data_IF_782175026146
#
_entry.id   IF_782175026146
#
_cell.length_a   1.000
_cell.length_b   1.000
_cell.length_c   1.000
_cell.angle_alpha   90.00
_cell.angle_beta   90.00
_cell.angle_gamma   90.00
#
_symmetry.space_group_name_H-M   'P 1'
#
loop_
_entity.id
_entity.type
_entity.pdbx_description
1 polymer ?
#
# COMPACT_ATOMS: atom_id res chain seq x y z
N UNK A 1 -33.26 5.75 -1.25
CA UNK A 1 -32.24 5.48 -1.59
C UNK A 1 -31.59 4.49 -2.74
N UNK A 2 -31.42 4.75 -3.39
CA UNK A 2 -31.14 4.32 -4.73
C UNK A 2 -29.93 2.56 -4.19
N UNK A 3 -30.52 1.43 -4.01
CA UNK A 3 -29.05 1.06 -3.90
C UNK A 3 -28.20 0.80 -5.15
N UNK A 4 -26.95 0.84 -5.03
CA UNK A 4 -25.58 0.73 -5.53
C UNK A 4 -26.17 -0.54 -6.63
N UNK A 5 -26.17 -0.57 -7.72
CA UNK A 5 -26.07 -1.68 -8.56
C UNK A 5 -25.22 -2.66 -8.59
N UNK A 6 -25.21 -3.83 -7.93
CA UNK A 6 -23.84 -5.32 -7.08
C UNK A 6 -23.88 -5.43 -8.35
N UNK A 7 -24.49 -5.95 -8.89
CA UNK A 7 -23.88 -6.20 -10.23
C UNK A 7 -22.61 -5.72 -11.28
N UNK A 8 -23.21 -4.47 -11.17
CA UNK A 8 -22.13 -3.29 -11.67
C UNK A 8 -20.57 -3.73 -11.00
N UNK A 9 -20.76 -3.81 -9.97
CA UNK A 9 -19.24 -4.01 -8.82
C UNK A 9 -18.62 -5.30 -9.23
N UNK A 10 -19.28 -6.08 -9.56
CA UNK A 10 -19.19 -7.75 -9.98
C UNK A 10 -18.79 -7.80 -10.92
N UNK A 11 -19.44 -7.41 -12.30
CA UNK A 11 -18.89 -6.95 -13.69
C UNK A 11 -17.94 -6.45 -13.69
N UNK A 12 -17.50 -5.16 -12.63
CA UNK A 12 -15.99 -4.71 -12.73
C UNK A 12 -15.08 -5.58 -12.27
N UNK A 13 -15.22 -6.26 -11.49
CA UNK A 13 -14.36 -7.12 -10.98
C UNK A 13 -13.81 -8.20 -11.79
N UNK A 14 -14.70 -8.56 -12.44
CA UNK A 14 -14.54 -9.68 -13.81
C UNK A 14 -14.10 -9.15 -14.58
N UNK A 15 -14.16 -7.75 -15.06
CA UNK A 15 -13.00 -7.47 -16.29
C UNK A 15 -12.07 -6.86 -16.14
N UNK A 16 -12.29 -6.73 -14.79
CA UNK A 16 -10.42 -6.18 -14.43
C UNK A 16 -9.51 -7.35 -13.67
N UNK A 17 -9.94 -8.07 -13.27
CA UNK A 17 -9.22 -9.25 -12.64
C UNK A 17 -8.23 -9.43 -12.17
N UNK A 18 -7.25 -9.01 -13.38
CA UNK A 18 -5.55 -9.09 -13.69
C UNK A 18 -5.16 -7.86 -13.01
N UNK A 19 -5.93 -6.49 -13.36
CA UNK A 19 -5.26 -5.08 -12.82
C UNK A 19 -6.06 -5.54 -11.55
N UNK A 20 -6.89 -5.68 -10.94
CA UNK A 20 -7.65 -6.17 -9.45
C UNK A 20 -5.88 -6.70 -8.39
N UNK A 21 -5.84 -8.20 -8.85
CA UNK A 21 -4.89 -8.77 -8.56
C UNK A 21 -3.48 -8.03 -8.70
N UNK A 22 -3.10 -7.45 -10.00
CA UNK A 22 -1.89 -6.61 -9.73
C UNK A 22 -1.73 -5.51 -8.57
N UNK A 23 -2.68 -4.60 -8.76
CA UNK A 23 -2.87 -3.54 -7.70
C UNK A 23 -2.98 -4.05 -6.03
N UNK A 24 -3.69 -5.10 -5.84
CA UNK A 24 -3.96 -5.76 -4.51
C UNK A 24 -2.15 -6.21 -4.14
N UNK A 25 -1.48 -7.02 -4.74
CA UNK A 25 0.06 -6.93 -4.97
C UNK A 25 0.79 -5.80 -4.19
N UNK A 26 0.47 -4.52 -5.12
CA UNK A 26 1.62 -3.92 -5.23
C UNK A 26 0.82 -3.12 -3.88
N UNK A 27 -0.37 -3.13 -3.44
CA UNK A 27 -0.60 -2.44 -2.29
C UNK A 27 -0.15 -3.01 -1.06
N UNK A 28 -0.22 -4.64 -1.08
CA UNK A 28 0.01 -5.67 -0.14
C UNK A 28 1.91 -5.43 0.27
N UNK A 29 2.74 -4.62 -0.56
CA UNK A 29 3.92 -4.25 -0.64
C UNK A 29 4.25 -3.32 -0.28
N UNK A 30 2.77 -2.16 -0.13
CA UNK A 30 3.05 -1.07 1.13
C UNK A 30 2.76 -1.48 2.47
N UNK A 31 2.27 -2.25 2.88
CA UNK A 31 1.26 -2.45 4.16
C UNK A 31 3.27 -2.83 5.00
N UNK A 32 3.46 -2.04 6.26
CA UNK A 32 4.83 -2.55 6.88
C UNK A 32 4.44 -3.60 7.72
N UNK A 33 5.83 -4.28 7.64
CA UNK A 33 6.09 -5.64 8.31
C UNK A 33 5.71 -4.65 10.07
N UNK A 34 5.03 -5.84 10.97
CA UNK A 34 4.11 -5.78 12.15
C UNK A 34 5.33 -5.24 12.85
N UNK A 35 6.88 -6.00 12.75
CA UNK A 35 7.75 -5.92 13.58
C UNK A 35 9.05 -5.53 12.71
N UNK A 36 9.18 -3.97 13.01
CA UNK A 36 10.37 -4.02 12.17
C UNK A 36 11.67 -3.63 13.05
N UNK A 37 12.94 -4.35 12.69
CA UNK A 37 14.16 -4.56 13.58
C UNK A 37 14.40 -4.00 13.63
N UNK A 38 14.94 -2.77 14.90
CA UNK A 38 16.20 -1.66 14.70
C UNK A 38 17.81 -2.20 15.38
N UNK A 39 18.62 -1.95 14.92
CA UNK A 39 19.69 -2.41 15.39
C UNK A 39 20.58 -1.47 15.97
N UNK A 40 21.49 -1.89 16.65
CA UNK A 40 22.28 -1.14 17.67
C UNK A 40 21.72 -0.26 18.77
N UNK A 41 20.84 -1.16 19.88
CA UNK A 41 20.23 -0.57 21.02
C UNK A 41 21.39 -0.99 22.04
N UNK A 42 21.07 -0.22 23.11
CA UNK A 42 22.17 -0.38 24.41
C UNK A 42 20.88 -1.25 25.06
N UNK A 43 19.75 -1.76 24.45
CA UNK A 43 18.81 -2.97 25.59
C UNK A 43 18.30 -3.66 24.33
N UNK A 44 17.44 -4.72 24.48
CA UNK A 44 16.70 -5.42 23.40
C UNK A 44 16.66 -6.66 23.69
N UNK A 45 15.30 -7.26 22.99
CA UNK A 45 15.07 -8.90 23.18
C UNK A 45 16.29 -10.09 22.34
N UNK A 46 16.83 -9.57 21.35
CA UNK A 46 17.86 -10.30 20.22
C UNK A 46 19.23 -9.31 20.47
N UNK A 47 20.17 -10.44 20.61
CA UNK A 47 22.07 -9.72 20.44
C UNK A 47 21.74 -9.05 18.64
N UNK A 48 22.63 -8.46 18.20
CA UNK A 48 22.75 -7.95 17.11
C UNK A 48 24.48 -8.74 16.44
N UNK A 49 24.14 -9.71 15.80
CA UNK A 49 25.73 -10.47 16.13
C UNK A 49 26.30 -9.65 15.37
N UNK A 50 26.32 -8.59 14.57
CA UNK A 50 27.39 -7.61 14.02
C UNK A 50 28.06 -6.97 14.72
N UNK A 51 26.96 -6.61 15.55
CA UNK A 51 27.51 -5.15 16.64
C UNK A 51 28.83 -6.13 17.70
N UNK A 52 28.04 -7.26 17.98
CA UNK A 52 28.50 -8.53 19.09
C UNK A 52 29.89 -8.89 18.73
N UNK A 53 30.41 -8.80 17.01
CA UNK A 53 31.27 -9.32 16.47
C UNK A 53 32.03 -8.13 16.43
N UNK A 54 31.78 -6.92 15.99
CA UNK A 54 33.00 -5.97 16.04
C UNK A 54 33.24 -5.28 17.63
N UNK A 55 32.48 -5.69 18.76
CA UNK A 55 32.68 -5.70 19.89
C UNK A 55 34.01 -6.12 20.49
N UNK A 56 33.87 -7.35 20.11
CA UNK A 56 34.89 -9.09 20.25
C UNK A 56 35.98 -8.53 20.02
N UNK A 57 36.06 -7.84 18.49
CA UNK A 57 37.36 -7.51 17.46
C UNK A 57 38.17 -6.79 18.19
N UNK A 58 37.37 -5.54 18.43
CA UNK A 58 37.85 -4.15 19.28
C UNK A 58 38.19 -4.42 20.52
N UNK A 59 37.52 -5.19 21.27
CA UNK A 59 37.86 -5.33 22.72
C UNK A 59 39.10 -6.27 22.39
N UNK A 60 39.75 -6.93 21.40
CA UNK A 60 40.63 -7.69 21.25
C UNK A 60 41.78 -6.71 21.03
N UNK A 61 41.45 -5.66 19.94
CA UNK A 61 42.10 -5.09 19.34
C UNK A 61 42.71 -3.81 20.79
N UNK A 62 41.76 -3.35 21.52
CA UNK A 62 42.08 -2.19 22.52
C UNK A 62 42.81 -3.41 23.45
N UNK A 63 43.20 -4.33 23.70
CA UNK A 63 44.53 -4.54 24.47
C UNK A 63 45.70 -3.98 23.97
N UNK A 64 45.59 -3.46 22.83
CA UNK A 64 46.82 -2.57 22.04
C UNK A 64 46.47 -1.08 22.03
N UNK A 65 45.51 -0.59 22.26
CA UNK A 65 45.04 1.22 22.12
C UNK A 65 43.83 1.54 22.37
N UNK A 66 43.32 1.79 23.80
CA UNK A 66 42.29 2.41 24.05
C UNK A 66 41.67 3.17 23.03
N UNK A 67 40.37 2.76 22.84
CA UNK A 67 39.24 3.48 21.76
C UNK A 67 38.34 3.36 22.93
N UNK A 68 36.92 3.98 22.60
CA UNK A 68 35.69 3.86 23.35
C UNK A 68 34.76 2.55 22.20
N UNK A 69 34.39 2.05 23.15
CA UNK A 69 33.36 0.83 22.40
C UNK A 69 31.88 1.14 22.82
N UNK A 70 31.21 0.58 21.51
CA UNK A 70 29.68 1.00 22.14
C UNK A 70 29.15 -0.14 22.09
N UNK A 71 28.80 0.00 23.70
CA UNK A 71 27.55 -0.78 24.29
C UNK A 71 26.53 -1.47 23.36
N UNK A 72 26.55 -0.51 22.40
CA UNK A 72 24.77 -0.99 21.86
C UNK A 72 24.53 -2.28 21.14
N UNK A 73 24.22 -3.09 21.71
CA UNK A 73 25.17 -4.98 21.24
C UNK A 73 23.36 -5.42 20.84
N UNK A 74 22.23 -4.83 21.32
CA UNK A 74 20.85 -5.36 20.74
C UNK A 74 20.29 -4.74 20.02
N UNK A 75 19.01 -5.48 19.30
CA UNK A 75 18.64 -5.35 18.43
C UNK A 75 16.85 -5.20 19.06
N UNK A 76 15.96 -4.07 18.90
CA UNK A 76 14.52 -4.38 19.52
C UNK A 76 14.15 -4.35 18.36
N UNK A 77 12.47 -5.17 18.47
CA UNK A 77 11.48 -5.54 17.89
C UNK A 77 10.54 -4.32 17.78
N UNK A 78 10.49 -3.29 17.24
CA UNK A 78 9.20 -1.78 17.01
C UNK A 78 8.24 -2.43 16.36
N UNK A 79 6.93 -2.45 17.09
CA UNK A 79 5.59 -2.55 16.02
C UNK A 79 5.47 -1.05 15.48
N UNK A 80 5.94 -0.84 14.52
CA UNK A 80 5.44 0.51 13.26
C UNK A 80 4.07 0.49 12.91
N UNK A 81 3.13 1.05 13.41
CA UNK A 81 1.64 1.40 13.07
C UNK A 81 1.76 1.84 12.28
N UNK A 82 1.18 1.54 11.05
CA UNK A 82 0.43 2.85 9.74
C UNK A 82 -1.09 3.05 9.94
N UNK A 83 -0.97 4.39 10.27
CA UNK A 83 -2.46 4.56 10.33
C UNK A 83 -2.91 5.71 9.45
N UNK A 84 -3.46 5.30 8.09
CA UNK A 84 -3.84 6.10 7.44
C UNK A 84 -5.11 5.96 7.01
N UNK A 85 -5.99 7.04 6.41
CA UNK A 85 -7.42 6.65 5.79
C UNK A 85 -7.50 7.72 4.69
N UNK A 86 -8.55 7.31 3.90
CA UNK A 86 -8.48 7.82 2.28
C UNK A 86 -10.00 8.24 2.24
N UNK A 87 -10.22 9.61 1.62
CA UNK A 87 -11.71 10.49 1.29
C UNK A 87 -11.49 10.14 -0.13
N UNK A 88 -12.38 9.57 -0.77
CA UNK A 88 -12.74 10.05 -2.60
C UNK A 88 -13.78 10.62 -2.66
N UNK A 89 -13.52 11.71 -3.05
CA UNK A 89 -14.76 12.98 -3.59
C UNK A 89 -15.37 12.31 -5.44
N UNK A 90 -15.96 11.81 -5.70
CA UNK A 90 -16.14 12.05 -6.77
C UNK A 90 -17.55 12.76 -7.34
N UNK A 91 -17.03 13.06 -8.92
CA UNK A 91 -17.62 15.07 -9.42
C UNK A 91 -19.19 14.13 -10.02
N UNK A 92 -20.34 14.18 -9.35
CA UNK A 92 -21.48 14.03 -10.16
C UNK A 92 -22.47 14.66 -10.74
N UNK A 93 -21.15 16.09 -11.06
CA UNK A 93 -21.90 16.50 -12.63
C UNK A 93 -22.36 16.37 -13.70
N UNK A 94 -23.69 16.92 -14.37
CA UNK A 94 -24.03 16.77 -15.63
C UNK A 94 -22.90 16.49 -16.93
N UNK A 95 -21.47 16.94 -16.94
CA UNK A 95 -20.34 16.85 -17.53
C UNK A 95 -19.83 15.62 -17.32
N UNK A 96 -20.03 14.85 -16.63
CA UNK A 96 -19.40 13.66 -16.16
C UNK A 96 -20.25 12.33 -17.26
N UNK A 97 -21.40 12.75 -17.14
CA UNK A 97 -21.90 11.57 -18.68
C UNK A 97 -21.87 12.25 -20.02
N UNK A 98 -20.52 13.28 -20.28
CA UNK A 98 -19.98 12.83 -21.79
C UNK A 98 -19.38 11.53 -21.62
N UNK A 99 -19.09 10.60 -23.05
CA UNK A 99 -18.44 9.94 -23.44
C UNK A 99 -16.92 10.19 -24.18
N UNK A 100 -16.50 9.26 -23.34
CA UNK A 100 -14.93 9.49 -24.09
C UNK A 100 -14.58 8.75 -25.22
N UNK A 101 -13.74 9.08 -26.46
CA UNK A 101 -13.58 8.96 -27.60
C UNK A 101 -14.29 7.71 -28.19
N UNK A 102 -14.93 7.64 -29.25
CA UNK A 102 -14.94 6.29 -29.93
C UNK A 102 -13.36 5.93 -30.53
N UNK A 103 -12.72 5.04 -30.90
CA UNK A 103 -11.89 4.86 -31.94
C UNK A 103 -12.61 5.28 -33.26
N UNK A 104 -11.71 6.58 -34.21
CA UNK A 104 -12.19 6.53 -35.37
C UNK A 104 -12.87 5.17 -36.69
N UNK A 105 -12.33 4.71 -35.95
CA UNK A 105 -12.68 3.05 -36.74
C UNK A 105 -13.11 1.79 -36.27
N UNK A 106 -13.91 2.31 -34.67
CA UNK A 106 -14.98 1.50 -34.04
C UNK A 106 -16.20 1.66 -34.68
N UNK A 107 -16.53 0.59 -35.30
CA UNK A 107 -18.25 0.91 -35.70
C UNK A 107 -19.22 1.42 -34.99
N UNK A 108 -19.59 1.84 -35.22
CA UNK A 108 -21.75 2.64 -34.65
C UNK A 108 -21.85 2.13 -33.42
N UNK A 109 -21.62 0.74 -33.73
CA UNK A 109 -22.29 -0.61 -32.35
C UNK A 109 -21.90 -0.54 -31.61
N UNK A 110 -20.73 0.43 -30.40
CA UNK A 110 -20.49 0.59 -29.45
C UNK A 110 -21.02 1.87 -28.97
N UNK A 111 -21.82 2.45 -28.66
CA UNK A 111 -22.01 3.93 -27.21
C UNK A 111 -20.23 3.65 -26.92
N UNK A 112 -19.38 4.87 -27.31
CA UNK A 112 -18.74 5.22 -26.11
C UNK A 112 -19.11 4.94 -24.37
N UNK A 113 -17.96 4.72 -23.67
CA UNK A 113 -17.80 4.93 -22.37
C UNK A 113 -17.88 6.06 -21.52
N UNK A 114 -19.34 6.34 -21.14
CA UNK A 114 -18.98 7.92 -19.93
C UNK A 114 -18.20 7.97 -19.24
N UNK A 115 -17.84 8.77 -18.81
CA UNK A 115 -16.87 9.38 -17.48
C UNK A 115 -17.01 8.80 -16.56
N UNK A 116 -18.24 9.10 -15.82
CA UNK A 116 -18.82 8.82 -14.63
C UNK A 116 -18.52 7.10 -14.76
N UNK A 117 -18.90 6.29 -15.87
CA UNK A 117 -18.78 4.58 -16.04
C UNK A 117 -17.31 4.40 -15.39
N UNK A 118 -16.20 5.33 -16.24
CA UNK A 118 -14.76 4.75 -15.59
C UNK A 118 -14.71 5.40 -14.51
N UNK A 119 -15.24 6.29 -13.89
CA UNK A 119 -14.51 6.65 -12.37
C UNK A 119 -14.84 5.79 -11.44
N UNK A 120 -16.55 5.04 -11.70
CA UNK A 120 -17.03 4.25 -11.08
C UNK A 120 -16.13 2.95 -10.85
N UNK A 121 -15.60 2.45 -12.23
CA UNK A 121 -15.06 1.43 -12.14
C UNK A 121 -13.75 1.80 -11.36
N UNK A 122 -12.81 2.27 -11.62
CA UNK A 122 -11.42 2.68 -10.87
C UNK A 122 -12.02 3.06 -9.11
N UNK A 123 -12.39 3.42 -9.00
CA UNK A 123 -13.46 3.71 -7.48
C UNK A 123 -13.39 1.71 -7.27
N UNK A 124 -14.43 1.05 -7.48
CA UNK A 124 -14.31 -0.06 -7.46
C UNK A 124 -12.49 -0.86 -7.24
N UNK A 125 -12.03 -0.46 -7.99
CA UNK A 125 -10.45 -0.88 -8.23
C UNK A 125 -9.56 -0.02 -7.11
N UNK A 126 -9.58 0.82 -6.56
CA UNK A 126 -9.35 1.40 -5.49
C UNK A 126 -9.58 0.75 -3.93
N UNK A 127 -10.92 0.83 -4.10
CA UNK A 127 -11.73 -0.15 -2.77
C UNK A 127 -10.78 -1.24 -2.65
N UNK A 128 -10.45 -2.29 -3.83
CA UNK A 128 -9.75 -3.88 -3.55
C UNK A 128 -8.37 -3.62 -3.47
N UNK A 129 -7.82 -2.35 -3.75
CA UNK A 129 -6.63 -2.10 -2.96
C UNK A 129 -6.29 -1.70 -1.90
N UNK A 130 -7.39 -0.54 -1.53
CA UNK A 130 -7.27 -0.22 -0.17
C UNK A 130 -7.94 -1.27 0.98
N UNK A 131 -8.65 -2.16 0.61
CA UNK A 131 -9.43 -3.64 1.25
C UNK A 131 -8.00 -4.18 1.79
N UNK A 132 -7.07 -4.88 0.65
CA UNK A 132 -6.23 -5.32 0.77
C UNK A 132 -4.54 -4.45 1.81
N UNK A 133 -5.06 -3.68 1.88
CA UNK A 133 -3.69 -3.15 3.06
C UNK A 133 -4.58 -3.04 4.25
N UNK A 134 -5.83 -3.16 4.45
CA UNK A 134 -6.50 -2.60 5.41
C UNK A 134 -6.37 -0.97 5.72
N UNK A 135 -6.45 -0.39 5.00
CA UNK A 135 -7.08 1.48 5.45
C UNK A 135 -8.49 1.78 4.99
N UNK A 136 -8.56 2.47 6.45
CA UNK A 136 -10.16 3.15 6.24
C UNK A 136 -10.58 3.93 5.10
N UNK A 137 -11.48 3.71 4.88
CA UNK A 137 -11.99 4.71 2.86
C UNK A 137 -13.58 5.14 3.23
N UNK A 138 -13.50 6.22 2.52
CA UNK A 138 -14.82 6.91 2.39
C UNK A 138 -14.99 7.71 1.03
N UNK A 139 -16.09 7.09 0.54
CA UNK A 139 -16.51 7.55 -0.53
C UNK A 139 -17.97 8.53 -0.58
N UNK A 140 -17.20 9.41 -1.26
CA UNK A 140 -17.95 10.87 -1.13
C UNK A 140 -18.37 11.76 -2.71
N UNK A 141 -19.50 12.25 -2.95
CA UNK A 141 -19.88 12.48 -4.18
C UNK A 141 -21.48 13.35 -4.06
#
# INVERSE_FOLDING_TARGET
>A
MKQGDRLFVDQTRDRHRGVISSIRHQFQLLKPDELTRVANELDGEEYDLNAVVDFVLDRRAAKVGGGHQSERLYMKRLRRRREVAVSFLLDQSSSTARTIGRHPLQPYTHPGRRIIEIEKEGLVLMSEALEAVGDIYSING
#
